data_IF_385295823480
#
_entry.id   IF_385295823480
#
_cell.length_a   1.000
_cell.length_b   1.000
_cell.length_c   1.000
_cell.angle_alpha   90.00
_cell.angle_beta   90.00
_cell.angle_gamma   90.00
#
_symmetry.space_group_name_H-M   'P 1'
#
loop_
_entity.id
_entity.type
_entity.pdbx_description
1 polymer ?
#
# COMPACT_ATOMS: atom_id res chain seq x y z
N UNK A 1 -22.87 34.97 11.87
CA UNK A 1 -22.08 34.16 12.90
C UNK A 1 -20.62 33.92 12.13
N UNK A 2 -19.58 34.32 12.88
CA UNK A 2 -18.24 34.12 12.42
C UNK A 2 -18.11 32.84 12.42
N UNK A 3 -17.73 31.09 11.84
CA UNK A 3 -17.40 30.37 11.60
C UNK A 3 -16.40 30.50 12.42
N UNK A 4 -16.45 29.59 13.65
CA UNK A 4 -15.13 29.28 14.61
C UNK A 4 -14.65 28.81 14.24
N UNK A 5 -12.95 28.77 13.49
CA UNK A 5 -12.23 27.85 13.09
C UNK A 5 -12.19 26.79 14.14
N UNK A 6 -11.91 25.16 13.53
CA UNK A 6 -11.89 24.23 13.94
C UNK A 6 -10.41 24.17 14.47
N UNK A 7 -9.79 23.00 15.15
CA UNK A 7 -8.52 23.11 15.81
C UNK A 7 -7.44 22.60 14.97
N UNK A 8 -8.34 21.93 13.93
CA UNK A 8 -7.41 21.14 12.90
C UNK A 8 -7.17 22.58 11.98
N UNK A 9 -8.32 23.59 11.46
CA UNK A 9 -7.75 24.71 10.85
C UNK A 9 -6.36 25.06 11.38
N UNK A 10 -6.80 25.39 12.78
CA UNK A 10 -4.99 26.04 13.51
C UNK A 10 -4.08 25.26 13.31
N UNK A 11 -4.17 24.30 13.45
CA UNK A 11 -3.04 23.27 13.52
C UNK A 11 -2.16 22.88 12.04
N UNK A 12 -3.02 23.36 10.57
CA UNK A 12 -2.80 22.98 9.77
C UNK A 12 -1.87 24.51 9.25
N UNK A 13 -2.76 25.87 9.66
CA UNK A 13 -1.85 26.76 9.45
C UNK A 13 -0.98 26.83 10.36
N UNK A 14 -0.43 25.94 11.59
CA UNK A 14 0.82 26.13 12.39
C UNK A 14 1.98 25.48 11.16
N UNK A 15 1.36 24.10 11.04
CA UNK A 15 2.48 23.21 10.14
C UNK A 15 2.61 24.07 9.26
N UNK A 16 2.03 24.16 8.22
CA UNK A 16 2.30 25.16 6.58
C UNK A 16 3.62 26.00 6.77
N UNK A 17 3.93 26.18 8.25
CA UNK A 17 4.76 27.09 7.96
C UNK A 17 6.56 26.56 8.69
N UNK A 18 7.02 25.65 8.81
CA UNK A 18 8.20 24.76 8.76
C UNK A 18 7.61 23.47 8.37
N UNK A 19 6.50 23.21 7.25
CA UNK A 19 6.46 21.52 7.21
C UNK A 19 6.00 21.88 5.69
N UNK A 20 6.74 21.43 4.34
CA UNK A 20 5.93 21.83 2.95
C UNK A 20 4.38 21.55 2.83
N UNK A 21 3.78 22.32 2.39
CA UNK A 21 2.21 21.67 2.29
C UNK A 21 1.34 21.26 3.66
N UNK A 22 2.50 21.90 4.75
CA UNK A 22 1.73 21.36 6.22
C UNK A 22 1.71 19.85 6.31
N UNK A 23 2.53 19.24 5.89
CA UNK A 23 2.34 17.39 5.58
C UNK A 23 3.19 16.79 5.39
N UNK A 24 3.72 15.36 5.84
CA UNK A 24 4.86 14.93 5.82
C UNK A 24 4.76 13.51 4.69
N UNK A 25 3.68 13.59 3.53
CA UNK A 25 3.38 12.45 2.73
C UNK A 25 2.06 13.42 1.73
N UNK A 26 2.25 13.61 0.36
CA UNK A 26 1.45 15.09 0.00
C UNK A 26 -0.02 14.56 -0.12
N UNK A 27 -0.19 13.09 0.14
CA UNK A 27 -2.16 13.06 -0.38
C UNK A 27 -2.65 13.62 0.57
N UNK A 28 -2.08 13.91 2.00
CA UNK A 28 -2.58 13.69 3.48
C UNK A 28 -2.92 15.51 3.76
N UNK A 29 -2.59 16.50 2.56
CA UNK A 29 -2.87 17.91 2.51
C UNK A 29 -4.08 18.13 1.83
N UNK A 30 -4.93 16.73 1.51
CA UNK A 30 -6.53 17.26 0.67
C UNK A 30 -6.62 17.78 -0.39
N UNK A 31 -5.25 18.13 -1.08
CA UNK A 31 -5.68 18.56 -2.62
C UNK A 31 -6.11 18.13 -3.33
N UNK A 32 -6.37 16.70 -3.34
CA UNK A 32 -7.64 16.09 -4.45
C UNK A 32 -8.62 16.30 -4.19
N UNK A 33 -9.19 16.61 -2.80
CA UNK A 33 -10.38 16.52 -1.95
C UNK A 33 -10.97 18.04 -1.50
N UNK A 34 -10.10 18.70 -1.64
CA UNK A 34 -9.87 20.33 -1.29
C UNK A 34 -10.45 20.55 0.44
N UNK A 35 -10.88 21.40 0.66
CA UNK A 35 -10.94 21.68 2.28
C UNK A 35 -9.35 22.00 3.13
N UNK A 36 -9.84 21.50 4.31
CA UNK A 36 -8.76 21.77 5.17
C UNK A 36 -8.21 19.91 5.99
N UNK A 37 -7.35 19.29 5.90
CA UNK A 37 -6.55 18.47 6.42
C UNK A 37 -7.25 18.71 7.84
N UNK A 38 -8.10 16.99 8.37
CA UNK A 38 -8.74 16.26 9.75
C UNK A 38 -6.67 16.27 10.10
N UNK A 39 -6.62 16.78 11.73
CA UNK A 39 -5.62 16.55 12.50
C UNK A 39 -6.23 15.73 13.71
N UNK A 40 -5.61 14.27 13.47
CA UNK A 40 -5.61 13.26 14.78
C UNK A 40 -4.82 13.34 15.87
N UNK A 41 -5.86 13.25 17.30
CA UNK A 41 -5.07 13.32 18.50
C UNK A 41 -4.67 11.80 19.00
N UNK A 42 -5.74 10.86 19.12
CA UNK A 42 -6.24 9.44 19.18
C UNK A 42 -6.71 8.53 18.44
N UNK A 43 -6.16 7.30 18.47
CA UNK A 43 -7.18 6.17 17.90
C UNK A 43 -7.11 5.02 18.63
N UNK A 44 -8.07 4.33 18.40
CA UNK A 44 -8.58 3.01 19.21
C UNK A 44 -9.16 1.92 17.93
N UNK A 45 -9.47 1.06 18.00
CA UNK A 45 -9.92 -0.22 16.72
C UNK A 45 -10.04 0.31 16.16
N UNK A 46 -11.23 0.61 15.68
CA UNK A 46 -11.90 1.15 14.07
C UNK A 46 -11.33 2.28 14.03
N UNK A 47 -11.19 3.24 15.47
CA UNK A 47 -12.00 4.38 15.04
C UNK A 47 -10.58 5.53 15.14
N UNK A 48 -10.93 6.62 14.80
CA UNK A 48 -9.74 7.85 14.86
C UNK A 48 -10.53 8.43 15.32
N UNK A 49 -9.92 9.91 16.47
CA UNK A 49 -10.43 11.34 16.70
C UNK A 49 -9.71 12.30 17.19
N UNK A 50 -10.53 13.48 16.22
CA UNK A 50 -9.79 14.77 15.92
C UNK A 50 -9.18 15.53 17.14
N UNK A 51 -8.27 16.50 16.78
CA UNK A 51 -8.22 17.49 17.75
C UNK A 51 -9.14 18.34 18.31
N UNK A 52 -10.47 18.18 17.79
CA UNK A 52 -11.49 18.69 18.03
C UNK A 52 -12.34 17.61 18.95
N UNK A 53 -12.01 16.49 19.34
CA UNK A 53 -12.44 15.11 19.99
C UNK A 53 -13.37 14.36 18.86
N UNK A 54 -13.68 14.79 17.90
CA UNK A 54 -15.01 14.47 16.33
C UNK A 54 -14.38 12.77 16.15
N UNK A 55 -14.97 11.87 16.46
CA UNK A 55 -14.65 10.56 16.45
C UNK A 55 -15.21 10.25 14.71
N UNK A 56 -14.30 9.51 14.07
CA UNK A 56 -14.61 8.33 12.57
C UNK A 56 -14.09 6.99 12.73
N UNK A 57 -14.95 6.58 11.78
CA UNK A 57 -14.29 5.46 11.44
C UNK A 57 -13.72 5.13 10.12
N UNK A 58 -12.42 4.65 10.40
CA UNK A 58 -11.11 4.63 9.66
C UNK A 58 -11.12 3.59 8.86
N UNK A 59 -11.51 4.01 7.40
CA UNK A 59 -10.91 3.11 6.65
C UNK A 59 -9.57 2.76 5.76
N UNK A 60 -8.86 4.46 6.36
CA UNK A 60 -7.44 4.33 5.80
C UNK A 60 -6.37 3.47 6.50
N UNK A 61 -6.57 3.42 7.66
CA UNK A 61 -6.09 2.33 8.92
C UNK A 61 -4.87 2.83 8.76
N UNK A 62 -3.92 4.07 8.41
CA UNK A 62 -2.50 4.29 8.15
C UNK A 62 -2.19 3.93 7.19
N UNK A 63 -2.91 3.48 6.26
CA UNK A 63 -2.50 3.45 4.56
C UNK A 63 -1.99 1.54 4.73
N UNK A 64 -2.64 1.01 5.06
CA UNK A 64 -2.87 -0.23 5.36
C UNK A 64 -1.90 -1.23 6.73
N UNK A 65 -1.32 -0.67 7.48
CA UNK A 65 -0.75 -1.29 8.11
C UNK A 65 -1.34 -1.88 9.59
N UNK A 66 -2.88 -1.14 10.02
CA UNK A 66 -3.60 -1.47 10.94
C UNK A 66 -4.74 -2.40 10.40
N UNK A 67 -4.06 -3.77 9.93
CA UNK A 67 -5.07 -4.83 10.35
C UNK A 67 -5.69 -5.11 11.49
N UNK A 68 -5.36 -5.39 12.61
CA UNK A 68 -5.83 -5.44 14.13
C UNK A 68 -6.86 -4.30 14.14
N UNK A 69 -6.68 -3.22 13.61
CA UNK A 69 -7.28 -1.76 14.15
C UNK A 69 -5.64 -1.14 14.93
N UNK A 70 -6.86 0.02 15.24
CA UNK A 70 -5.30 1.13 15.94
C UNK A 70 -5.65 0.59 17.49
N UNK A 71 -4.34 0.87 17.92
CA UNK A 71 -3.98 0.73 19.19
C UNK A 71 -4.23 -0.78 19.80
N UNK A 72 -3.87 -1.85 19.12
CA UNK A 72 -4.31 -2.70 19.52
C UNK A 72 -3.07 -3.00 20.45
N UNK A 73 -3.90 -4.00 22.32
CA UNK A 73 -3.36 -4.39 23.44
C UNK A 73 -2.32 -5.12 23.41
N UNK A 74 -2.10 -6.14 22.38
CA UNK A 74 -0.97 -6.88 22.52
C UNK A 74 0.26 -6.43 21.76
N UNK A 75 -0.04 -5.90 20.92
CA UNK A 75 0.92 -5.33 20.31
C UNK A 75 1.87 -4.23 20.77
N UNK A 76 0.52 -3.14 21.53
CA UNK A 76 1.68 -2.13 22.52
C UNK A 76 1.47 -2.68 23.32
N UNK A 77 1.60 -3.84 23.77
CA UNK A 77 2.44 -4.57 25.10
C UNK A 77 3.79 -4.71 24.98
N UNK A 78 3.97 -5.43 23.54
CA UNK A 78 5.01 -6.19 23.27
C UNK A 78 5.68 -4.63 23.19
N UNK A 79 5.50 -3.79 22.36
CA UNK A 79 6.20 -2.29 22.05
C UNK A 79 6.57 -1.77 23.69
N UNK A 80 5.83 -2.09 24.54
CA UNK A 80 6.10 -1.00 25.78
C UNK A 80 7.52 -2.52 26.44
N UNK A 81 6.96 -3.52 26.25
CA UNK A 81 8.32 -4.41 27.05
C UNK A 81 9.13 -4.17 26.83
N UNK A 82 9.44 -3.79 24.83
CA UNK A 82 10.96 -3.63 24.52
C UNK A 82 11.72 -1.81 24.42
N UNK A 83 10.72 -1.24 24.82
CA UNK A 83 11.04 0.26 25.39
C UNK A 83 11.62 0.11 26.91
N UNK A 84 11.25 -0.94 27.84
CA UNK A 84 11.66 -1.17 28.93
C UNK A 84 13.23 -1.18 28.77
N UNK A 85 13.66 -2.32 27.71
CA UNK A 85 15.00 -2.51 27.40
C UNK A 85 15.96 -1.82 26.88
N UNK A 86 15.36 -1.35 25.56
CA UNK A 86 15.98 -0.25 24.70
C UNK A 86 15.28 0.05 23.70
N UNK A 87 15.37 1.40 22.98
CA UNK A 87 14.68 1.53 21.89
C UNK A 87 15.90 1.26 20.65
N UNK A 88 16.96 1.58 20.49
CA UNK A 88 17.78 0.61 19.37
C UNK A 88 19.08 0.29 20.06
N UNK A 89 19.79 -0.37 19.25
CA UNK A 89 21.28 -1.05 20.05
C UNK A 89 22.49 -1.14 18.71
N UNK A 90 21.98 -0.46 17.63
CA UNK A 90 23.11 -0.66 16.20
C UNK A 90 23.62 -2.40 15.97
N UNK A 91 23.34 -3.37 16.90
CA UNK A 91 24.09 -4.25 16.63
C UNK A 91 22.48 -5.23 16.37
N UNK A 92 23.03 -6.51 15.72
CA UNK A 92 21.89 -7.82 15.69
C UNK A 92 21.15 -7.76 16.98
N UNK A 93 19.96 -8.37 17.02
CA UNK A 93 18.87 -8.91 17.97
C UNK A 93 18.12 -10.32 18.22
N UNK A 94 17.71 -10.86 18.90
CA UNK A 94 17.24 -12.33 19.20
C UNK A 94 15.77 -11.78 18.14
N UNK A 95 14.90 -10.65 18.32
CA UNK A 95 13.89 -10.01 17.65
C UNK A 95 14.25 -10.08 15.95
N UNK A 96 15.09 -9.74 15.39
CA UNK A 96 15.12 -9.71 13.78
C UNK A 96 15.18 -11.20 13.64
N UNK A 97 15.80 -12.27 13.99
CA UNK A 97 15.74 -13.15 13.64
C UNK A 97 14.54 -14.01 13.53
N UNK A 98 13.64 -13.74 14.77
CA UNK A 98 12.30 -14.61 15.04
C UNK A 98 11.32 -13.89 13.84
N UNK A 99 11.60 -12.51 13.36
CA UNK A 99 10.24 -12.28 12.35
C UNK A 99 10.69 -12.28 11.68
N UNK A 100 12.30 -12.54 10.84
CA UNK A 100 12.95 -13.05 10.29
C UNK A 100 12.19 -14.55 9.40
N UNK A 101 12.46 -15.73 10.66
CA UNK A 101 11.89 -16.88 10.55
C UNK A 101 10.39 -17.14 10.22
N UNK A 102 9.68 -15.73 11.16
CA UNK A 102 7.84 -15.87 10.96
C UNK A 102 7.81 -15.46 9.37
N UNK A 103 9.25 -14.32 9.29
CA UNK A 103 8.36 -13.94 7.57
C UNK A 103 8.48 -14.87 6.34
N UNK A 104 9.63 -15.93 6.56
CA UNK A 104 9.93 -16.91 5.35
C UNK A 104 9.04 -18.16 5.74
N UNK A 105 8.31 -18.37 7.15
CA UNK A 105 8.03 -19.54 7.10
C UNK A 105 6.17 -19.68 6.94
N UNK A 106 5.89 -17.93 6.45
CA UNK A 106 4.34 -18.06 5.91
C UNK A 106 4.67 -17.20 4.37
N UNK A 107 5.43 -17.01 3.85
CA UNK A 107 5.73 -16.27 2.51
C UNK A 107 5.83 -17.36 1.38
N UNK A 108 5.08 -17.69 0.76
CA UNK A 108 5.73 -18.50 -0.46
C UNK A 108 7.02 -17.99 -1.58
N UNK A 109 8.22 -18.78 -1.47
CA UNK A 109 9.32 -18.17 -2.35
C UNK A 109 10.50 -17.09 -1.24
N UNK A 110 9.78 -17.14 0.09
CA UNK A 110 10.30 -16.20 0.72
C UNK A 110 11.86 -17.07 1.34
N UNK A 111 12.74 -17.57 0.90
CA UNK A 111 14.06 -18.09 1.43
C UNK A 111 14.84 -17.56 2.34
N UNK A 112 15.17 -16.04 2.16
CA UNK A 112 16.12 -15.20 2.85
C UNK A 112 15.23 -13.73 2.78
N UNK A 113 15.20 -12.95 3.91
CA UNK A 113 14.62 -11.93 3.88
C UNK A 113 15.98 -10.54 4.62
N UNK A 114 15.88 -9.53 3.96
CA UNK A 114 16.53 -8.31 4.85
C UNK A 114 15.58 -7.27 5.42
N UNK A 115 15.71 -6.93 6.51
CA UNK A 115 14.94 -5.77 6.96
C UNK A 115 15.51 -4.33 6.49
N UNK A 116 14.52 -3.31 6.43
CA UNK A 116 14.81 -1.84 6.02
C UNK A 116 13.67 -1.16 6.82
N UNK A 117 13.75 -0.07 6.51
CA UNK A 117 13.20 1.27 6.96
C UNK A 117 11.72 1.60 6.58
N UNK A 118 11.59 1.41 5.23
CA UNK A 118 10.63 1.79 4.80
C UNK A 118 10.25 0.89 3.69
N UNK A 119 9.20 0.82 2.83
CA UNK A 119 8.90 0.41 1.82
C UNK A 119 9.79 0.85 0.26
N UNK A 120 10.14 2.14 0.38
CA UNK A 120 11.04 2.77 -0.65
C UNK A 120 12.30 2.04 -0.66
N UNK A 121 12.63 1.78 0.79
CA UNK A 121 14.20 1.45 0.85
C UNK A 121 14.10 -0.51 0.13
N UNK A 122 12.81 -0.69 0.49
CA UNK A 122 12.28 -1.88 0.12
C UNK A 122 12.48 -2.37 -1.65
N UNK A 123 11.88 -1.68 -1.91
CA UNK A 123 11.86 -1.63 -3.62
C UNK A 123 13.15 -1.20 -4.10
N UNK A 124 13.60 0.10 -3.60
CA UNK A 124 14.68 0.37 -3.92
C UNK A 124 16.06 -0.62 -3.66
N UNK A 125 16.81 -1.52 -3.12
CA UNK A 125 17.38 -2.11 -3.11
C UNK A 125 16.85 -3.60 -3.66
N UNK A 126 15.70 -4.10 -3.84
CA UNK A 126 15.46 -4.94 -4.36
C UNK A 126 15.90 -4.98 -6.17
N UNK A 127 15.41 -3.68 -6.47
CA UNK A 127 15.74 -3.67 -7.50
C UNK A 127 17.43 -3.64 -7.89
N UNK A 128 18.21 -2.74 -6.88
CA UNK A 128 19.86 -2.95 -7.28
C UNK A 128 20.42 -4.51 -7.25
N UNK A 129 19.72 -5.08 -6.58
CA UNK A 129 19.78 -6.54 -6.54
C UNK A 129 19.72 -7.16 -7.61
N UNK A 130 18.71 -7.00 -8.41
CA UNK A 130 18.06 -7.19 -9.47
C UNK A 130 19.17 -6.86 -10.54
N UNK A 131 19.58 -5.98 -10.37
CA UNK A 131 20.73 -5.12 -11.63
C UNK A 131 21.78 -5.97 -11.40
N UNK A 132 22.33 -5.91 -10.15
CA UNK A 132 23.61 -6.74 -9.83
C UNK A 132 23.77 -8.22 -9.97
N UNK A 133 22.33 -8.54 -9.60
CA UNK A 133 22.55 -10.16 -9.79
C UNK A 133 22.42 -10.32 -11.39
N UNK A 134 21.45 -9.50 -12.25
CA UNK A 134 21.41 -9.72 -13.60
C UNK A 134 22.60 -9.49 -14.74
N UNK A 135 23.05 -8.58 -13.71
CA UNK A 135 24.27 -7.50 -14.82
C UNK A 135 23.81 -6.80 -15.81
N UNK A 136 22.12 -6.41 -15.94
CA UNK A 136 21.34 -5.73 -17.16
C UNK A 136 21.09 -4.63 -16.27
N UNK A 137 20.65 -3.02 -17.10
CA UNK A 137 20.13 -1.74 -16.33
C UNK A 137 18.70 -1.76 -16.33
N UNK A 138 18.02 -2.32 -17.32
CA UNK A 138 16.95 -1.64 -17.53
C UNK A 138 15.65 -2.55 -16.47
N UNK A 139 14.52 -1.25 -16.50
CA UNK A 139 13.39 -2.20 -15.66
C UNK A 139 11.94 -2.22 -16.20
N UNK A 140 11.17 -2.90 -15.67
CA UNK A 140 10.01 -2.54 -16.47
C UNK A 140 8.69 -2.28 -14.77
N UNK A 141 8.14 -1.44 -15.21
CA UNK A 141 7.13 -1.42 -14.27
C UNK A 141 5.68 -0.93 -15.05
N UNK A 142 4.60 -0.50 -13.96
CA UNK A 142 3.24 -0.23 -14.52
C UNK A 142 2.34 1.20 -14.05
N UNK A 143 1.97 1.99 -15.18
CA UNK A 143 1.47 2.77 -14.50
C UNK A 143 0.60 2.91 -13.70
N UNK A 144 0.35 3.69 -12.93
CA UNK A 144 -0.65 3.88 -11.33
C UNK A 144 0.16 3.11 -10.61
N UNK A 145 1.26 2.27 -11.02
CA UNK A 145 1.58 1.51 -9.57
C UNK A 145 2.61 2.69 -8.76
N UNK A 146 2.74 2.34 -7.84
CA UNK A 146 3.95 3.72 -6.51
C UNK A 146 4.83 2.20 -5.92
N UNK A 147 5.99 2.23 -6.18
CA UNK A 147 7.07 1.51 -5.32
C UNK A 147 8.17 2.41 -4.45
N UNK A 148 7.38 3.45 -4.20
CA UNK A 148 8.49 3.74 -3.24
C UNK A 148 8.92 5.50 -4.28
N UNK A 149 9.69 6.12 -3.32
CA UNK A 149 10.25 7.47 -4.41
C UNK A 149 11.38 7.25 -4.61
N UNK A 150 12.03 6.26 -4.89
CA UNK A 150 12.92 6.16 -5.43
C UNK A 150 13.82 6.78 -6.97
N UNK A 151 14.75 7.62 -7.47
CA UNK A 151 14.44 8.01 -8.78
C UNK A 151 13.98 7.59 -9.80
N UNK A 152 14.68 5.83 -10.47
CA UNK A 152 14.15 5.24 -10.86
C UNK A 152 12.64 5.03 -11.11
N UNK A 153 12.03 4.91 -10.17
CA UNK A 153 10.54 4.72 -10.01
C UNK A 153 9.37 5.75 -9.48
N UNK A 154 10.03 7.02 -10.17
CA UNK A 154 9.31 8.14 -10.14
C UNK A 154 8.85 8.51 -11.47
N UNK A 155 8.92 7.81 -12.54
CA UNK A 155 8.39 7.43 -13.82
C UNK A 155 7.11 7.32 -14.15
N UNK A 156 5.95 7.56 -14.59
CA UNK A 156 4.65 7.69 -14.31
C UNK A 156 4.13 6.76 -13.11
N UNK A 157 4.41 7.10 -12.35
CA UNK A 157 3.84 6.59 -10.86
C UNK A 157 2.60 6.71 -10.45
N UNK A 158 2.14 6.20 -9.27
CA UNK A 158 0.63 5.98 -9.16
C UNK A 158 0.12 7.36 -8.08
N UNK A 159 -0.72 6.75 -7.11
CA UNK A 159 -1.51 8.15 -6.52
C UNK A 159 -0.93 9.49 -6.46
N UNK A 160 0.47 9.33 -5.59
CA UNK A 160 0.83 10.53 -5.01
C UNK A 160 1.53 11.41 -6.49
N UNK A 161 1.89 10.89 -7.69
CA UNK A 161 2.22 11.71 -8.71
C UNK A 161 1.15 12.05 -9.34
N UNK A 162 -0.14 11.44 -9.34
CA UNK A 162 -1.50 11.91 -9.93
C UNK A 162 -1.84 13.00 -9.40
N UNK A 163 -1.89 12.77 -7.73
CA UNK A 163 -2.37 13.58 -6.96
C UNK A 163 -1.82 15.74 -7.52
N UNK A 164 -0.65 15.09 -7.42
CA UNK A 164 0.25 16.37 -8.16
C UNK A 164 0.36 16.71 -9.78
N UNK A 165 -0.19 16.09 -10.30
CA UNK A 165 -0.46 16.40 -11.97
C UNK A 165 1.01 15.95 -12.39
N UNK A 166 1.36 15.30 -12.18
CA UNK A 166 3.24 15.12 -12.36
C UNK A 166 3.47 13.88 -12.87
N UNK A 167 3.76 13.36 -14.12
CA UNK A 167 4.27 12.22 -14.87
C UNK A 167 5.30 11.24 -14.43
N UNK A 168 6.08 12.61 -14.39
CA UNK A 168 8.01 11.96 -13.45
C UNK A 168 7.69 13.11 -12.84
N UNK A 169 8.70 13.38 -11.27
CA UNK A 169 9.21 13.98 -10.43
C UNK A 169 10.27 14.89 -11.55
N UNK A 170 10.11 16.66 -11.38
CA UNK A 170 10.92 16.47 -11.66
C UNK A 170 12.48 16.94 -10.31
N UNK A 171 13.58 16.99 -10.88
CA UNK A 171 14.97 16.39 -9.87
C UNK A 171 15.21 14.97 -10.27
N UNK A 172 14.54 14.20 -10.99
CA UNK A 172 14.94 12.72 -11.49
C UNK A 172 15.66 13.04 -12.56
N UNK A 173 16.88 12.65 -12.82
CA UNK A 173 17.70 12.67 -14.51
C UNK A 173 17.25 11.68 -15.79
N UNK A 174 17.15 12.39 -16.81
CA UNK A 174 16.89 11.42 -18.12
C UNK A 174 17.45 10.05 -18.06
N UNK A 175 18.83 10.19 -17.76
CA UNK A 175 19.81 8.94 -17.45
C UNK A 175 19.17 8.04 -16.95
N UNK A 176 18.31 8.27 -15.65
CA UNK A 176 17.90 7.47 -14.80
C UNK A 176 16.32 6.89 -15.43
N UNK A 177 15.80 8.24 -15.56
CA UNK A 177 14.51 7.86 -16.17
C UNK A 177 14.47 6.73 -17.81
N UNK A 178 15.46 6.70 -18.68
CA UNK A 178 15.76 6.15 -19.43
C UNK A 178 15.81 4.43 -19.58
N UNK A 179 15.85 4.52 -18.38
CA UNK A 179 16.37 2.76 -17.87
C UNK A 179 14.66 2.33 -17.18
N UNK A 180 13.83 3.12 -16.94
CA UNK A 180 12.53 2.39 -16.25
C UNK A 180 11.71 2.89 -18.10
N UNK A 181 11.33 1.27 -18.10
CA UNK A 181 10.02 1.31 -19.06
C UNK A 181 8.84 1.40 -18.29
N UNK A 182 7.63 1.97 -18.76
CA UNK A 182 6.23 1.66 -17.83
C UNK A 182 5.48 1.50 -18.78
N UNK A 183 4.74 0.44 -19.15
CA UNK A 183 3.88 -0.26 -19.57
C UNK A 183 2.46 -0.27 -18.85
N UNK A 184 1.30 -0.18 -19.54
CA UNK A 184 -0.18 -0.32 -18.99
C UNK A 184 -0.10 -1.85 -17.77
N UNK A 185 -0.79 -1.69 -16.70
CA UNK A 185 -1.42 -2.56 -15.96
C UNK A 185 -2.24 -3.48 -16.80
N UNK A 186 -2.46 -4.54 -16.81
CA UNK A 186 -3.24 -6.03 -17.43
C UNK A 186 -2.76 -5.77 -19.10
N UNK A 187 -2.32 -5.31 -19.66
CA UNK A 187 -1.89 -4.99 -20.96
C UNK A 187 -1.13 -6.59 -21.82
N UNK A 188 -1.32 -7.64 -21.57
CA UNK A 188 -0.61 -8.60 -21.86
C UNK A 188 -0.02 -8.43 -23.25
N UNK A 189 -0.74 -7.78 -24.11
CA UNK A 189 0.10 -7.52 -25.33
C UNK A 189 1.29 -6.97 -25.44
N UNK A 190 1.22 -5.61 -24.71
CA UNK A 190 2.16 -4.80 -24.53
C UNK A 190 3.46 -5.37 -23.85
N UNK A 191 3.38 -6.43 -22.46
CA UNK A 191 4.36 -6.81 -22.03
C UNK A 191 4.92 -7.98 -23.03
N UNK A 192 3.85 -9.02 -23.87
CA UNK A 192 4.89 -10.03 -24.53
C UNK A 192 5.51 -9.19 -25.78
N UNK A 193 5.06 -7.79 -25.97
CA UNK A 193 5.87 -6.96 -27.08
C UNK A 193 7.47 -6.56 -26.88
N UNK A 194 6.94 -6.13 -25.49
CA UNK A 194 8.37 -5.17 -24.93
C UNK A 194 9.28 -6.28 -24.39
N UNK A 195 8.88 -7.74 -24.04
CA UNK A 195 10.09 -8.45 -23.73
C UNK A 195 10.92 -9.08 -24.86
N UNK A 196 9.48 -9.11 -26.09
CA UNK A 196 10.41 -9.85 -27.57
C UNK A 196 11.07 -8.85 -28.32
N UNK A 197 11.23 -7.78 -27.65
CA UNK A 197 11.81 -6.49 -28.25
C UNK A 197 13.79 -6.22 -27.96
N UNK A 198 13.11 -6.45 -26.19
CA UNK A 198 14.33 -5.96 -25.42
C UNK A 198 14.54 -6.81 -24.07
N UNK A 199 13.45 -8.12 -24.03
CA UNK A 199 13.60 -8.62 -22.76
C UNK A 199 15.12 -9.21 -22.17
N UNK A 200 16.05 -9.39 -22.90
CA UNK A 200 17.35 -9.27 -22.86
C UNK A 200 18.18 -8.67 -22.15
N UNK A 201 17.58 -6.97 -22.01
CA UNK A 201 17.92 -5.78 -21.76
C UNK A 201 17.56 -5.67 -20.08
N UNK A 202 16.45 -6.57 -19.60
CA UNK A 202 15.98 -6.50 -18.55
C UNK A 202 16.37 -7.05 -17.51
N UNK A 203 16.53 -6.36 -16.59
CA UNK A 203 16.73 -7.06 -15.18
C UNK A 203 15.76 -7.48 -14.50
N UNK A 204 14.80 -6.51 -14.29
CA UNK A 204 13.82 -7.13 -13.52
C UNK A 204 12.37 -6.34 -14.42
N UNK A 205 11.05 -7.36 -13.58
CA UNK A 205 9.74 -6.33 -13.55
C UNK A 205 9.18 -6.55 -12.27
N UNK A 206 9.17 -5.02 -11.58
CA UNK A 206 8.61 -4.79 -10.22
C UNK A 206 6.52 -3.80 -10.62
N UNK A 207 5.81 -4.93 -9.61
CA UNK A 207 4.91 -4.76 -9.65
C UNK A 207 3.94 -4.74 -8.46
N UNK A 208 2.32 -4.47 -8.47
CA UNK A 208 1.79 -4.68 -7.51
C UNK A 208 0.78 -5.65 -7.93
N UNK A 209 0.85 -6.80 -7.23
CA UNK A 209 -0.03 -7.67 -7.77
C UNK A 209 -1.74 -7.94 -7.57
N UNK A 210 -1.75 -6.59 -6.71
CA UNK A 210 -3.06 -6.33 -6.36
C UNK A 210 -2.99 -4.63 -6.39
N UNK A 211 -3.13 -3.83 -7.51
CA UNK A 211 -2.39 -2.39 -7.23
C UNK A 211 -3.64 -1.75 -6.15
N UNK A 212 -2.58 -1.12 -5.48
CA UNK A 212 -3.53 -0.17 -4.36
C UNK A 212 -3.31 1.63 -4.35
N UNK A 213 -2.35 1.60 -5.22
CA UNK A 213 -1.73 2.80 -5.72
C UNK A 213 -2.90 3.78 -7.12
N UNK A 214 -3.52 2.78 -7.84
CA UNK A 214 -4.47 3.84 -8.49
C UNK A 214 -6.20 3.10 -8.05
N UNK A 215 -6.58 3.07 -6.84
CA UNK A 215 -7.26 2.56 -6.63
C UNK A 215 -7.28 1.21 -6.34
N UNK A 216 -8.17 0.25 -6.26
CA UNK A 216 -8.14 -1.27 -6.22
C UNK A 216 -7.89 -2.27 -7.30
N UNK A 217 -7.34 -2.61 -7.82
CA UNK A 217 -7.35 -2.71 -9.49
C UNK A 217 -6.57 -4.06 -9.29
N UNK A 218 -7.40 -5.64 -9.41
CA UNK A 218 -6.71 -6.73 -9.43
C UNK A 218 -6.31 -7.04 -10.83
N UNK A 219 -5.61 -8.07 -10.97
CA UNK A 219 -4.79 -8.89 -12.20
C UNK A 219 -5.99 -9.44 -13.11
N UNK A 220 -6.47 -9.19 -14.28
CA UNK A 220 -6.78 -9.98 -15.25
C UNK A 220 -6.22 -11.22 -15.11
N UNK A 221 -7.12 -12.33 -15.65
CA UNK A 221 -6.51 -13.56 -16.31
C UNK A 221 -5.53 -14.13 -16.82
N UNK A 222 -4.62 -14.62 -16.82
CA UNK A 222 -3.39 -14.72 -17.24
C UNK A 222 -2.61 -13.46 -17.39
N UNK A 223 -2.66 -12.60 -16.78
CA UNK A 223 -1.48 -11.57 -16.29
C UNK A 223 -0.08 -11.63 -15.95
N UNK A 224 -0.74 -12.37 -15.00
CA UNK A 224 0.38 -12.88 -13.74
C UNK A 224 1.28 -14.06 -14.28
N UNK A 225 1.08 -14.88 -14.86
CA UNK A 225 1.23 -16.07 -15.58
C UNK A 225 2.34 -15.29 -17.07
N UNK A 226 1.70 -14.28 -17.47
CA UNK A 226 2.64 -13.49 -18.48
C UNK A 226 3.65 -13.26 -17.76
N UNK A 227 3.91 -12.19 -17.19
CA UNK A 227 5.07 -11.64 -16.56
C UNK A 227 5.85 -12.98 -16.34
N UNK A 228 5.47 -13.87 -15.71
CA UNK A 228 6.57 -15.03 -14.91
C UNK A 228 7.03 -15.49 -16.00
N UNK A 229 6.29 -16.16 -17.48
CA UNK A 229 6.90 -17.08 -18.25
C UNK A 229 7.43 -15.59 -19.04
N UNK A 230 7.57 -14.60 -19.48
CA UNK A 230 8.34 -13.47 -19.97
C UNK A 230 10.09 -13.74 -19.01
N UNK A 231 9.61 -13.30 -18.07
CA UNK A 231 10.62 -13.24 -17.12
C UNK A 231 11.50 -14.63 -17.45
N UNK A 232 10.78 -15.75 -16.82
CA UNK A 232 11.46 -16.52 -16.68
C UNK A 232 12.29 -17.16 -18.26
N UNK A 233 11.69 -16.75 -19.64
CA UNK A 233 12.43 -16.87 -20.53
C UNK A 233 13.44 -16.09 -21.40
N UNK A 234 13.33 -14.94 -20.69
CA UNK A 234 14.47 -13.74 -20.99
C UNK A 234 15.81 -13.68 -19.52
N UNK A 235 15.69 -14.12 -18.09
CA UNK A 235 16.05 -14.26 -17.54
C UNK A 235 15.89 -12.97 -16.76
N UNK A 236 15.34 -12.00 -16.94
CA UNK A 236 15.05 -10.71 -16.10
C UNK A 236 14.04 -11.46 -14.53
N UNK A 237 14.19 -11.14 -13.96
CA UNK A 237 13.64 -11.28 -12.31
C UNK A 237 12.38 -10.41 -12.28
N UNK A 238 11.44 -11.59 -11.48
CA UNK A 238 10.13 -11.00 -11.00
C UNK A 238 10.07 -10.14 -9.76
N UNK A 239 9.47 -9.54 -9.02
CA UNK A 239 9.18 -8.42 -8.28
C UNK A 239 8.01 -8.53 -7.82
N UNK A 240 7.73 -9.33 -6.92
CA UNK A 240 6.13 -8.62 -5.86
C UNK A 240 6.54 -7.41 -4.96
N UNK A 241 5.96 -6.42 -5.55
CA UNK A 241 5.69 -5.57 -4.82
C UNK A 241 4.51 -6.04 -3.75
N UNK A 242 4.60 -6.29 -2.61
CA UNK A 242 3.86 -6.72 -1.26
C UNK A 242 3.64 -6.15 -0.06
N UNK A 243 4.04 -4.65 -0.88
CA UNK A 243 4.26 -3.55 0.51
C UNK A 243 2.81 -3.33 0.82
N UNK A 244 2.14 -3.56 0.06
CA UNK A 244 0.81 -3.00 0.27
C UNK A 244 -0.34 -4.59 0.82
N UNK A 245 -0.21 -5.61 -0.07
CA UNK A 245 -1.05 -6.50 -0.85
C UNK A 245 -0.69 -7.46 1.04
N UNK A 246 1.06 -7.52 1.05
CA UNK A 246 1.10 -9.06 2.07
C UNK A 246 0.35 -8.67 3.64
N UNK A 247 0.10 -10.06 3.88
CA UNK A 247 -0.72 -10.43 4.62
C UNK A 247 -2.44 -9.97 4.85
N UNK A 248 -2.29 -9.10 3.82
CA UNK A 248 -4.03 -8.41 4.04
C UNK A 248 -4.80 -9.00 2.96
N UNK A 249 -4.19 -9.44 2.26
CA UNK A 249 -4.98 -10.21 0.62
C UNK A 249 -5.40 -11.72 1.15
N UNK A 250 -4.68 -12.38 1.48
CA UNK A 250 -4.44 -13.80 2.48
C UNK A 250 -3.42 -13.54 3.06
N UNK A 251 -3.28 -14.63 4.13
CA UNK A 251 -2.15 -14.97 4.96
C UNK A 251 -0.81 -15.48 4.22
N UNK A 252 -0.53 -15.40 3.56
CA UNK A 252 0.53 -15.67 1.93
C UNK A 252 1.07 -14.74 1.81
N UNK A 253 0.45 -13.70 2.15
CA UNK A 253 0.73 -12.49 0.78
C UNK A 253 -0.34 -12.74 -0.30
N UNK A 254 -0.80 -11.84 -1.59
CA UNK A 254 -0.81 -11.98 -2.72
C UNK A 254 -0.23 -12.94 -3.59
N UNK A 255 1.04 -13.38 -3.59
CA UNK A 255 1.80 -14.29 -3.90
C UNK A 255 1.79 -15.76 -3.85
N UNK A 256 1.11 -15.69 -2.37
CA UNK A 256 0.18 -17.15 -2.15
C UNK A 256 -1.09 -17.33 -2.86
N UNK A 257 -1.97 -15.89 -2.89
CA UNK A 257 -3.19 -16.12 -2.85
C UNK A 257 -3.16 -16.24 -4.56
N UNK A 258 -2.37 -15.84 -5.60
CA UNK A 258 -2.54 -16.14 -6.66
C UNK A 258 -1.70 -17.29 -7.06
N UNK A 259 -0.91 -18.26 -6.33
CA UNK A 259 -0.02 -19.14 -6.28
C UNK A 259 1.32 -18.26 -7.57
N UNK A 260 2.22 -17.49 -7.17
CA UNK A 260 2.83 -16.60 -7.99
C UNK A 260 4.50 -17.38 -7.74
N UNK A 261 4.74 -17.37 -8.52
CA UNK A 261 6.48 -17.48 -8.56
C UNK A 261 6.94 -16.42 -8.37
N UNK A 262 7.76 -15.48 -7.01
CA UNK A 262 8.26 -14.37 -7.48
C UNK A 262 9.89 -14.37 -6.99
N UNK A 263 10.63 -13.74 -7.83
CA UNK A 263 11.83 -14.07 -7.73
C UNK A 263 12.43 -12.94 -6.21
N UNK A 264 11.65 -12.37 -6.05
CA UNK A 264 11.88 -11.09 -4.90
C UNK A 264 10.22 -10.37 -4.73
N UNK A 265 10.39 -10.65 -3.14
CA UNK A 265 9.17 -10.10 -2.82
C UNK A 265 9.41 -8.55 -1.38
N UNK A 266 9.19 -7.90 -1.62
CA UNK A 266 9.12 -6.47 -0.75
C UNK A 266 7.75 -6.41 -0.40
N UNK A 267 8.51 -6.49 1.24
CA UNK A 267 6.91 -6.17 2.29
C UNK A 267 7.43 -4.92 3.00
N UNK A 268 6.29 -4.40 3.63
CA UNK A 268 6.41 -3.43 4.66
C UNK A 268 5.06 -3.05 5.57
N UNK A 269 4.71 -2.00 5.95
CA UNK A 269 2.52 -1.89 6.62
C UNK A 269 2.59 -2.70 7.61
N UNK A 270 2.08 -3.51 7.13
CA UNK A 270 1.15 -4.58 8.32
C UNK A 270 2.65 -4.95 8.97
N UNK A 271 3.52 -5.80 8.29
CA UNK A 271 4.67 -6.42 9.18
C UNK A 271 5.43 -5.31 10.09
N UNK A 272 4.58 -4.01 9.94
CA UNK A 272 5.91 -2.84 11.15
C UNK A 272 5.02 -2.82 11.99
N UNK A 273 3.31 -3.39 12.47
CA UNK A 273 2.79 -3.41 12.71
C UNK A 273 1.84 -1.83 13.61
N UNK A 274 2.14 -0.87 12.78
CA UNK A 274 2.44 0.49 13.14
C UNK A 274 3.45 1.08 13.22
N UNK A 275 4.56 0.43 13.05
CA UNK A 275 6.47 0.67 13.34
C UNK A 275 6.55 1.14 11.67
N UNK A 276 7.87 2.74 11.90
CA UNK A 276 8.55 2.69 10.39
C UNK A 276 9.58 1.10 9.69
N UNK A 277 9.14 0.10 9.51
CA UNK A 277 9.55 -0.95 8.49
C UNK A 277 9.55 -1.27 7.37
N UNK A 278 10.58 -1.86 6.57
CA UNK A 278 10.01 -2.63 4.89
C UNK A 278 11.26 -3.75 5.42
N UNK A 279 10.79 -4.64 4.39
CA UNK A 279 11.60 -5.79 3.87
C UNK A 279 11.92 -6.10 2.61
N UNK A 280 12.82 -6.76 2.13
CA UNK A 280 13.22 -6.92 1.00
C UNK A 280 13.63 -8.62 0.80
N UNK A 281 13.36 -9.51 0.75
CA UNK A 281 13.69 -10.94 0.01
C UNK A 281 13.57 -11.81 -0.73
N UNK A 282 13.67 -13.07 -1.05
CA UNK A 282 12.75 -14.18 -2.17
C UNK A 282 13.98 -15.28 -2.08
N UNK A 283 14.55 -16.01 -3.42
CA UNK A 283 15.76 -17.20 -3.59
C UNK A 283 16.82 -16.62 -3.09
N UNK A 284 17.13 -17.50 -2.56
CA UNK A 284 18.27 -17.78 -1.74
C UNK A 284 19.64 -17.38 -2.58
N UNK A 285 19.77 -18.06 -3.42
CA UNK A 285 20.91 -17.71 -4.66
C UNK A 285 20.75 -16.24 -5.06
N UNK A 286 19.60 -15.22 -5.08
CA UNK A 286 19.38 -13.70 -5.64
C UNK A 286 20.14 -13.42 -4.52
N UNK A 287 19.52 -13.54 -2.98
CA UNK A 287 19.95 -13.17 -1.86
C UNK A 287 20.72 -12.83 -1.32
N UNK A 288 21.85 -14.17 -1.56
CA UNK A 288 23.07 -14.05 -1.13
C UNK A 288 24.18 -13.02 -2.07
N UNK A 289 24.08 -12.28 -3.55
CA UNK A 289 24.61 -11.31 -3.86
C UNK A 289 24.45 -9.93 -2.93
N UNK A 290 23.45 -9.78 -1.85
CA UNK A 290 23.45 -9.12 -1.11
C UNK A 290 24.80 -8.89 0.06
N UNK A 291 25.86 -8.11 0.21
CA UNK A 291 26.62 -7.51 1.31
C UNK A 291 26.04 -7.85 2.62
N UNK A 292 26.66 -8.58 3.26
CA UNK A 292 28.48 -9.37 3.44
C UNK A 292 28.55 -10.43 2.23
N UNK A 293 27.55 -11.10 2.33
CA UNK A 293 28.14 -12.40 1.41
C UNK A 293 28.70 -12.20 -0.11
N UNK A 294 27.63 -11.09 -0.80
CA UNK A 294 28.16 -10.71 -2.22
C UNK A 294 28.31 -9.36 -2.27
N UNK A 295 28.62 -8.63 -3.69
CA UNK A 295 28.76 -7.36 -4.46
C UNK A 295 27.98 -6.29 -3.82
N UNK A 296 26.85 -6.82 -4.02
CA UNK A 296 25.37 -6.18 -3.84
C UNK A 296 25.15 -5.17 -2.48
N UNK A 297 25.77 -3.64 -2.31
CA UNK A 297 25.12 -3.11 -1.29
C UNK A 297 24.68 -2.55 -0.84
N UNK A 298 24.13 -2.85 0.53
CA UNK A 298 22.70 -2.48 1.51
C UNK A 298 22.97 -2.30 2.73
N UNK A 299 22.69 -1.16 3.42
CA UNK A 299 22.93 -0.80 4.57
C UNK A 299 21.33 0.28 5.39
N UNK A 300 21.47 -0.04 6.56
CA UNK A 300 20.75 1.50 7.24
C UNK A 300 20.51 0.98 9.13
N UNK A 301 20.84 2.08 9.47
CA UNK A 301 21.71 2.17 10.63
C UNK A 301 20.16 1.77 11.77
N UNK A 302 18.64 2.24 11.01
CA UNK A 302 17.78 1.52 11.78
C UNK A 302 17.24 0.42 11.69
N UNK A 303 18.15 -0.34 10.28
CA UNK A 303 17.31 -1.55 9.97
C UNK A 303 16.94 -2.78 11.21
N UNK A 304 15.83 -3.27 11.60
CA UNK A 304 15.74 -4.03 12.34
C UNK A 304 16.09 -3.71 13.69
N UNK A 305 14.91 -2.55 13.97
CA UNK A 305 14.92 -1.48 14.98
C UNK A 305 14.15 -2.79 15.70
N UNK A 306 14.57 -3.28 17.14
CA UNK A 306 14.01 -4.17 17.94
C UNK A 306 12.65 -3.36 18.48
N UNK A 307 12.00 -2.38 18.70
CA UNK A 307 10.67 -2.12 19.03
C UNK A 307 9.95 -2.18 17.50
N UNK A 308 10.11 -2.09 16.43
CA UNK A 308 9.91 -2.18 14.86
C UNK A 308 9.36 -3.82 14.96
N UNK A 309 10.32 -4.63 15.97
CA UNK A 309 10.78 -5.97 15.25
C UNK A 309 9.67 -6.21 16.32
N UNK A 310 9.41 -6.19 17.10
CA UNK A 310 8.53 -6.59 18.38
C UNK A 310 7.08 -6.27 18.15
N UNK A 311 7.04 -5.25 17.45
CA UNK A 311 5.87 -4.65 17.31
C UNK A 311 4.99 -5.58 15.67
N UNK A 312 5.91 -5.76 14.86
CA UNK A 312 6.01 -6.45 13.62
C UNK A 312 5.50 -7.95 14.00
N UNK A 313 6.64 -8.86 14.89
CA UNK A 313 6.53 -10.06 15.28
C UNK A 313 4.85 -10.40 15.92
N UNK A 314 4.98 -9.36 16.44
CA UNK A 314 3.43 -9.71 17.66
C UNK A 314 2.29 -9.67 16.60
N UNK A 315 2.29 -8.34 16.03
CA UNK A 315 1.44 -8.29 14.67
C UNK A 315 1.31 -9.70 13.77
N UNK A 316 2.62 -10.33 12.90
CA UNK A 316 2.46 -11.41 12.38
C UNK A 316 1.58 -12.33 13.15
N UNK A 317 1.94 -12.90 14.34
CA UNK A 317 1.65 -14.05 15.02
C UNK A 317 0.18 -13.80 15.13
N UNK A 318 -0.73 -13.08 15.22
CA UNK A 318 -1.75 -12.84 15.55
C UNK A 318 -2.56 -12.82 14.10
N UNK A 319 -2.14 -12.52 13.28
CA UNK A 319 -2.76 -12.27 11.90
C UNK A 319 -2.05 -13.95 11.09
N UNK A 320 -1.46 -14.35 11.16
CA UNK A 320 -1.17 -15.50 10.40
C UNK A 320 -2.18 -16.73 11.62
N UNK A 321 -3.04 -16.10 12.34
CA UNK A 321 -3.71 -17.62 12.79
C UNK A 321 -5.06 -18.07 11.82
N UNK A 322 -4.71 -19.70 11.80
CA UNK A 322 -6.00 -19.67 10.86
C UNK A 322 -7.13 -18.87 11.28
N UNK A 323 -7.70 -18.59 10.00
CA UNK A 323 -9.26 -18.31 10.23
C UNK A 323 -9.17 -16.58 10.21
N UNK A 324 -8.11 -16.12 10.60
CA UNK A 324 -7.86 -14.73 11.04
C UNK A 324 -8.70 -13.67 10.39
N UNK A 325 -8.33 -14.18 8.46
CA UNK A 325 -8.85 -12.80 7.68
C UNK A 325 -10.18 -13.15 7.18
N UNK A 326 -11.04 -14.60 7.57
CA UNK A 326 -12.28 -14.80 7.18
C UNK A 326 -13.15 -14.03 7.44
N UNK A 327 -13.39 -13.64 8.77
CA UNK A 327 -14.65 -12.90 9.20
C UNK A 327 -14.10 -11.43 8.79
N UNK A 328 -13.16 -11.04 8.38
CA UNK A 328 -12.98 -9.08 7.96
C UNK A 328 -12.70 -9.39 6.09
N UNK A 329 -12.62 -10.22 5.79
CA UNK A 329 -13.20 -10.35 4.04
C UNK A 329 -14.60 -10.48 3.81
N UNK A 330 -15.44 -10.90 4.94
CA UNK A 330 -16.42 -11.38 4.61
C UNK A 330 -17.36 -9.76 5.09
N UNK A 331 -16.74 -9.32 5.95
CA UNK A 331 -17.02 -7.60 5.90
C UNK A 331 -16.67 -6.80 4.83
N UNK A 332 -15.75 -7.64 4.61
CA UNK A 332 -14.84 -6.26 3.69
C UNK A 332 -16.07 -6.23 2.10
N UNK A 333 -16.38 -7.77 1.94
CA UNK A 333 -17.65 -8.08 0.98
C UNK A 333 -18.92 -7.21 0.81
N UNK A 334 -19.13 -7.45 2.59
CA UNK A 334 -21.34 -6.78 2.70
C UNK A 334 -20.25 -5.24 2.46
N UNK A 335 -19.71 -4.79 2.98
CA UNK A 335 -19.22 -3.24 2.78
C UNK A 335 -19.41 -2.42 1.30
N UNK A 336 -18.47 -3.54 0.51
CA UNK A 336 -18.63 -3.27 -1.03
C UNK A 336 -19.65 -3.49 -1.70
N UNK A 337 -20.56 -4.37 -1.52
CA UNK A 337 -21.38 -4.87 -2.21
C UNK A 337 -23.12 -3.61 -1.82
N UNK A 338 -22.88 -3.46 -0.44
CA UNK A 338 -23.88 -2.52 0.01
C UNK A 338 -23.45 -1.16 0.13
N UNK A 339 -22.48 -0.84 -0.46
CA UNK A 339 -21.91 0.65 -0.95
C UNK A 339 -22.30 0.96 -2.40
N UNK A 340 -21.96 0.10 -3.34
CA UNK A 340 -22.57 -0.08 -4.78
C UNK A 340 -24.15 -0.11 -5.15
N UNK A 341 -24.80 -0.84 -3.73
CA UNK A 341 -26.29 -1.19 -4.21
C UNK A 341 -27.28 0.33 -3.79
N UNK A 342 -26.81 0.76 -2.80
CA UNK A 342 -27.44 2.11 -1.86
C UNK A 342 -26.69 3.47 -3.39
N UNK A 343 -25.44 3.37 -4.05
CA UNK A 343 -24.78 3.86 -5.27
C UNK A 343 -26.44 4.07 -6.45
N UNK A 344 -26.56 2.96 -6.64
CA UNK A 344 -27.67 2.22 -7.87
C UNK A 344 -28.92 2.60 -7.25
N UNK A 345 -28.99 2.67 -6.14
CA UNK A 345 -30.52 2.86 -5.88
C UNK A 345 -30.98 4.89 -5.76
N UNK A 346 -29.91 4.74 -5.79
CA UNK A 346 -29.90 6.56 -5.85
C UNK A 346 -29.64 7.30 -7.62
N UNK A 347 -29.01 6.22 -7.90
CA UNK A 347 -29.07 6.24 -9.61
C UNK A 347 -27.86 7.42 -10.05
N UNK A 348 -27.07 6.60 -8.85
CA UNK A 348 -25.25 7.26 -9.38
C UNK A 348 -24.41 6.01 -9.59
N UNK A 349 -23.87 6.13 -11.05
CA UNK A 349 -23.13 5.09 -11.75
C UNK A 349 -21.58 5.15 -10.59
N UNK A 350 -21.75 3.95 -10.11
CA UNK A 350 -20.17 3.51 -9.00
C UNK A 350 -19.83 1.80 -9.38
N UNK A 351 -19.05 1.77 -9.93
CA UNK A 351 -18.47 0.47 -9.71
C UNK A 351 -17.25 -0.17 -8.68
N UNK A 352 -17.29 -0.96 -8.35
CA UNK A 352 -16.06 -1.46 -6.93
C UNK A 352 -15.44 -2.84 -7.49
N UNK A 353 -13.91 -2.67 -7.15
CA UNK A 353 -13.40 -3.89 -7.43
C UNK A 353 -12.96 -4.25 -5.51
N UNK A 354 -12.67 -5.23 -4.99
CA UNK A 354 -12.01 -5.68 -4.01
C UNK A 354 -10.95 -6.92 -3.74
N UNK A 355 -10.14 -7.18 -3.13
CA UNK A 355 -9.22 -8.49 -2.65
C UNK A 355 -8.86 -8.89 -1.31
N UNK A 356 -9.30 -9.52 -0.94
CA UNK A 356 -9.16 -9.54 0.79
C UNK A 356 -9.45 -8.64 1.21
N UNK A 357 -9.14 -8.18 2.33
CA UNK A 357 -9.37 -6.76 3.04
C UNK A 357 -8.87 -5.42 2.25
N UNK A 358 -8.50 -5.30 0.87
CA UNK A 358 -7.76 -3.88 0.49
C UNK A 358 -9.49 -3.92 -0.52
N UNK A 359 -10.04 -3.02 -0.68
CA UNK A 359 -11.23 -2.51 -1.64
C UNK A 359 -11.13 -0.84 -1.86
N UNK A 360 -11.76 -0.65 -3.04
CA UNK A 360 -11.84 0.36 -3.59
C UNK A 360 -13.19 0.61 -4.28
N UNK A 361 -13.63 1.90 -4.40
CA UNK A 361 -15.08 2.07 -5.29
C UNK A 361 -14.75 3.34 -6.32
N UNK A 362 -15.20 3.52 -7.41
CA UNK A 362 -15.25 4.13 -8.64
C UNK A 362 -16.46 4.77 -9.02
N UNK A 363 -16.46 6.22 -9.33
CA UNK A 363 -17.56 6.82 -9.97
C UNK A 363 -17.15 6.53 -11.50
N UNK A 364 -17.83 5.17 -12.00
CA UNK A 364 -18.03 5.47 -13.84
C UNK A 364 -18.85 4.70 -14.11
N UNK A 365 -19.43 4.46 -14.87
CA UNK A 365 -20.33 3.91 -15.89
C UNK A 365 -19.95 2.57 -15.99
N UNK A 366 -18.43 2.14 -15.95
CA UNK A 366 -17.58 1.17 -16.55
C UNK A 366 -18.61 -0.03 -15.31
N UNK A 367 -18.91 -1.32 -16.31
CA UNK A 367 -19.06 -2.69 -15.29
C UNK A 367 -17.76 -2.84 -14.69
N UNK A 368 -16.72 -2.80 -14.77
CA UNK A 368 -15.18 -2.53 -13.91
C UNK A 368 -14.36 -1.99 -14.48
N UNK A 369 -13.58 -1.62 -13.36
CA UNK A 369 -12.27 -0.97 -13.90
C UNK A 369 -10.92 -1.99 -14.05
N UNK A 370 -10.09 -2.19 -14.49
CA UNK A 370 -9.10 -3.51 -14.87
C UNK A 370 -7.52 -2.09 -15.27
N UNK A 371 -7.58 -1.24 -15.61
CA UNK A 371 -6.88 -0.40 -16.22
C UNK A 371 -6.57 1.18 -15.65
N UNK A 372 -4.94 1.84 -15.95
CA UNK A 372 -4.81 2.86 -15.37
C UNK A 372 -6.06 4.04 -16.37
N UNK A 373 -6.32 3.92 -17.30
CA UNK A 373 -7.09 5.15 -18.19
C UNK A 373 -8.59 4.84 -17.71
N UNK A 374 -8.89 3.73 -17.41
CA UNK A 374 -10.53 4.00 -16.55
C UNK A 374 -10.52 4.33 -15.46
N UNK A 375 -9.04 4.50 -14.82
CA UNK A 375 -9.39 5.02 -13.47
C UNK A 375 -9.39 6.61 -13.26
N UNK A 376 -8.69 6.91 -14.76
CA UNK A 376 -8.14 8.51 -14.88
C UNK A 376 -9.47 9.11 -14.94
N UNK A 377 -10.43 8.47 -16.05
CA UNK A 377 -11.70 8.46 -16.89
C UNK A 377 -12.86 8.51 -15.53
N UNK A 378 -12.32 8.39 -14.31
CA UNK A 378 -13.25 8.42 -12.82
C UNK A 378 -13.76 9.87 -12.91
N UNK A 379 -15.57 10.28 -12.13
CA UNK A 379 -15.34 11.21 -11.96
C UNK A 379 -15.00 12.06 -10.26
N UNK A 380 -13.83 12.21 -10.40
CA UNK A 380 -13.30 12.50 -9.10
C UNK A 380 -13.40 13.72 -8.25
N UNK A 381 -14.66 14.80 -9.10
CA UNK A 381 -15.34 15.81 -8.62
C UNK A 381 -16.79 15.56 -7.49
N UNK A 382 -17.36 14.09 -8.36
CA UNK A 382 -18.38 13.58 -7.63
C UNK A 382 -17.32 12.77 -6.45
N UNK A 383 -16.16 11.95 -6.24
CA UNK A 383 -15.68 11.51 -5.39
C UNK A 383 -15.45 12.24 -4.30
N UNK A 384 -14.92 14.03 -4.41
CA UNK A 384 -14.64 14.64 -3.60
C UNK A 384 -15.99 15.25 -2.77
N UNK A 385 -16.86 15.30 -3.39
CA UNK A 385 -18.43 15.87 -2.48
C UNK A 385 -18.64 14.75 -2.16
N UNK A 386 -18.70 13.36 -2.21
CA UNK A 386 -19.27 12.37 -1.27
C UNK A 386 -17.77 12.43 -0.47
N UNK A 387 -16.55 12.05 -0.52
CA UNK A 387 -15.69 11.99 0.50
C UNK A 387 -16.32 13.36 1.60
N UNK A 388 -16.44 14.13 1.43
CA UNK A 388 -16.64 15.88 2.62
C UNK A 388 -17.90 14.99 3.04
N UNK A 389 -18.79 14.69 2.26
CA UNK A 389 -20.18 13.88 2.48
C UNK A 389 -20.07 12.95 4.04
N UNK A 390 -18.67 12.10 3.54
CA UNK A 390 -18.72 10.73 4.63
C UNK A 390 -17.80 11.16 5.98
N UNK A 391 -17.10 12.55 5.33
CA UNK A 391 -16.45 13.19 6.65
C UNK A 391 -17.41 13.58 7.91
N UNK A 392 -18.33 14.19 7.08
CA UNK A 392 -19.27 15.19 7.80
C UNK A 392 -20.23 13.89 8.87
N UNK A 393 -20.86 12.88 8.43
CA UNK A 393 -21.28 11.72 8.86
C UNK A 393 -20.27 10.76 9.92
N UNK A 394 -18.86 11.18 10.01
CA UNK A 394 -17.82 10.34 10.98
C UNK A 394 -17.52 9.18 10.07
N UNK A 395 -17.18 9.07 8.98
CA UNK A 395 -16.29 8.39 7.87
C UNK A 395 -15.13 8.89 7.28
N UNK A 396 -14.34 8.37 7.30
CA UNK A 396 -13.25 8.75 7.43
C UNK A 396 -12.07 7.42 6.15
N UNK A 397 -12.54 8.52 4.60
CA UNK A 397 -12.05 8.01 3.36
C UNK A 397 -10.77 8.14 2.91
N UNK A 398 -9.92 7.85 2.71
CA UNK A 398 -8.62 7.96 1.94
C UNK A 398 -9.42 9.53 0.74
N UNK A 399 -7.71 10.54 1.25
CA UNK A 399 -8.61 11.88 1.12
C UNK A 399 -8.22 11.58 -0.69
N UNK A 400 -8.48 10.90 -1.22
CA UNK A 400 -8.36 11.11 -3.08
C UNK A 400 -8.80 9.84 -3.79
N UNK A 401 -9.50 9.79 -5.10
CA UNK A 401 -10.11 8.92 -5.38
C UNK A 401 -8.76 7.34 -6.26
N UNK A 402 -7.92 7.76 -5.90
CA UNK A 402 -6.70 6.78 -6.73
C UNK A 402 -6.13 6.20 -5.36
N UNK A 403 -6.84 6.36 -4.05
CA UNK A 403 -6.26 5.34 -2.90
C UNK A 403 -7.58 4.41 -2.74
N UNK A 404 -6.87 3.22 -2.93
CA UNK A 404 -7.18 1.85 -1.92
C UNK A 404 -7.81 2.43 -0.55
N UNK A 405 -8.79 1.81 -0.12
CA UNK A 405 -9.41 1.55 1.40
C UNK A 405 -9.17 -0.09 1.87
N UNK A 406 -8.99 0.09 2.80
CA UNK A 406 -8.91 -1.22 4.05
C UNK A 406 -10.17 -1.53 5.15
N UNK A 407 -9.89 -2.49 5.19
CA UNK A 407 -11.07 -3.05 6.48
C UNK A 407 -9.64 -3.65 7.42
N UNK A 408 -10.37 -3.66 8.83
CA UNK A 408 -9.54 -4.19 10.07
C UNK A 408 -10.55 -5.08 10.53
N UNK A 409 -9.50 -6.04 11.54
CA UNK A 409 -10.59 -6.96 12.33
C UNK A 409 -11.29 -5.97 13.10
N UNK A 410 -11.52 -4.89 13.76
CA UNK A 410 -11.69 -3.72 14.60
C UNK A 410 -12.82 -3.50 14.17
N UNK A 411 -13.05 -3.84 12.99
CA UNK A 411 -14.42 -3.42 12.49
C UNK A 411 -15.54 -3.70 12.73
N UNK A 412 -16.62 -3.55 13.59
CA UNK A 412 -17.64 -4.88 13.46
C UNK A 412 -18.86 -4.30 12.63
N UNK A 413 -19.54 -5.06 13.31
CA UNK A 413 -20.97 -5.22 11.64
C UNK A 413 -21.79 -3.88 11.91
N UNK A 414 -21.95 -3.32 13.05
CA UNK A 414 -22.44 -1.95 13.52
C UNK A 414 -22.31 -1.18 12.60
N UNK A 415 -20.51 -1.11 12.14
CA UNK A 415 -19.39 0.08 12.28
C UNK A 415 -19.86 0.09 10.61
N UNK A 416 -19.79 -1.42 9.56
CA UNK A 416 -20.47 -1.72 8.45
C UNK A 416 -21.65 -1.01 8.42
N UNK A 417 -22.63 -1.05 9.13
CA UNK A 417 -24.11 -0.60 8.90
C UNK A 417 -24.17 0.86 9.17
N UNK A 418 -23.55 1.42 9.81
CA UNK A 418 -23.11 2.89 10.12
C UNK A 418 -22.70 3.20 8.68
N UNK A 419 -21.67 2.97 8.28
CA UNK A 419 -20.84 3.71 6.92
C UNK A 419 -21.73 3.63 5.65
N UNK A 420 -22.94 2.57 5.88
CA UNK A 420 -24.06 2.00 4.84
C UNK A 420 -25.10 3.19 5.22
N UNK A 421 -25.30 3.34 6.20
CA UNK A 421 -26.14 4.25 6.39
C UNK A 421 -25.87 5.94 6.04
N UNK A 422 -24.20 6.45 6.12
CA UNK A 422 -24.23 7.49 5.73
C UNK A 422 -23.58 7.22 4.48
N UNK A 423 -23.59 6.35 3.84
CA UNK A 423 -23.33 6.77 2.17
C UNK A 423 -24.62 7.07 1.54
N UNK A 424 -25.71 6.26 2.35
CA UNK A 424 -26.98 6.16 1.46
C UNK A 424 -27.65 8.24 1.69
N UNK A 425 -26.97 8.75 2.75
CA UNK A 425 -27.56 10.41 3.33
C UNK A 425 -26.47 10.52 2.48
N UNK A 426 -25.09 10.18 1.91
CA UNK A 426 -24.54 11.05 1.23
C UNK A 426 -24.83 11.00 0.12
N UNK A 427 -24.94 10.00 -0.86
CA UNK A 427 -25.32 10.04 -2.43
C UNK A 427 -26.85 10.46 -2.42
N UNK A 428 -27.31 10.85 -1.44
CA UNK A 428 -29.23 11.23 -1.94
C UNK A 428 -28.76 12.87 -1.69
N UNK A 429 -27.36 13.39 -1.74
CA UNK A 429 -26.70 15.19 -1.88
C UNK A 429 -25.78 15.00 -2.59
N UNK A 430 -25.73 13.97 -3.72
CA UNK A 430 -24.70 14.46 -4.65
C UNK A 430 -25.58 14.79 -5.92
#
# INVERSE_FOLDING_TARGET
MTQKNTRSQDLFTAAQKHIPGGVNSPVRAFRAVGGTPVFFERASGAYMFDADNKRYIDYVLSWGPMLLGHNYPEVVDAIKTQLDKATSFGTPTELEIKLADKICSIVPGMEMVRMVNSGTEATMSAIRLARGFTGRDKIVKFEGCYHGHSDSLLVKAGSGALTLGVPSSPGVPDGLADHTITLSYNNIDQVNQVFAEIGEQIACVIFEPVVGNMNCVPPVEGFLECLRECCTNSGALLIADEVMTGFRISQTGAVGHYNLDADLICLGKVIGGGMPVGAFGGKREIMEYIAPLGPVYQAGTLSGNPVAMAAGLKTLELVSAEGFLDPVIERTDRLVKGLVERATQAGIPMTSNHVGTMWGFFFSEEEKITHYQQVMDCDTERFAKFFHHMLDEGVYLAPASYEASFMSAAHSDEDIQFTLDAAERSFAKL
#
